data_IF_506097735826
#
_entry.id   IF_506097735826
#
_cell.length_a   1.000
_cell.length_b   1.000
_cell.length_c   1.000
_cell.angle_alpha   90.00
_cell.angle_beta   90.00
_cell.angle_gamma   90.00
#
_symmetry.space_group_name_H-M   'P 1'
#
loop_
_entity.id
_entity.type
_entity.pdbx_description
1 polymer ?
#
# COMPACT_ATOMS: atom_id res chain seq x y z
N UNK A 1 5.76 -12.50 -25.32
CA UNK A 1 5.60 -11.19 -24.96
C UNK A 1 6.92 -11.01 -23.64
N UNK A 2 7.31 -10.03 -23.82
CA UNK A 2 8.86 -9.56 -22.95
C UNK A 2 7.70 -8.75 -21.98
N UNK A 3 8.22 -8.74 -20.68
CA UNK A 3 7.48 -7.93 -19.27
C UNK A 3 8.60 -8.29 -18.32
N UNK A 4 8.83 -6.92 -17.63
CA UNK A 4 9.86 -7.16 -16.38
C UNK A 4 8.79 -7.04 -15.24
N UNK A 5 9.21 -7.79 -14.38
CA UNK A 5 8.79 -7.48 -12.88
C UNK A 5 9.85 -6.51 -12.06
N UNK A 6 9.03 -5.44 -11.21
CA UNK A 6 9.66 -4.55 -10.53
C UNK A 6 8.80 -5.12 -8.95
N UNK A 7 9.89 -5.98 -7.92
CA UNK A 7 9.42 -6.27 -6.92
C UNK A 7 9.29 -4.60 -5.69
N UNK A 8 8.18 -4.60 -5.14
CA UNK A 8 7.49 -3.26 -4.86
C UNK A 8 7.37 -3.81 -3.06
N UNK A 9 8.06 -4.49 -2.58
CA UNK A 9 7.86 -5.03 -1.39
C UNK A 9 8.90 -4.71 -0.15
N UNK A 10 8.85 -4.75 0.95
CA UNK A 10 9.80 -4.91 1.68
C UNK A 10 9.77 -6.10 2.04
N UNK A 11 11.26 -6.39 2.67
CA UNK A 11 11.70 -7.79 2.95
C UNK A 11 11.13 -7.64 4.40
N UNK A 12 10.05 -8.44 5.05
CA UNK A 12 10.03 -8.00 6.50
C UNK A 12 11.16 -9.08 7.58
N UNK A 13 11.94 -8.42 8.45
CA UNK A 13 12.98 -9.10 9.07
C UNK A 13 12.33 -8.94 10.24
N UNK A 14 12.35 -10.42 10.96
CA UNK A 14 12.13 -10.67 12.45
C UNK A 14 12.76 -9.78 13.59
N UNK A 15 12.54 -9.20 14.76
CA UNK A 15 13.54 -8.23 15.64
C UNK A 15 13.21 -6.69 14.88
N UNK A 16 13.33 -7.02 13.55
CA UNK A 16 14.00 -5.26 12.72
C UNK A 16 12.62 -4.51 12.70
N UNK A 17 11.42 -5.26 12.59
CA UNK A 17 10.16 -3.88 12.20
C UNK A 17 9.74 -3.22 13.58
N UNK A 18 8.94 -2.56 12.99
CA UNK A 18 8.15 -1.40 13.88
C UNK A 18 6.83 -2.53 14.76
N UNK A 19 6.11 -3.31 13.97
CA UNK A 19 5.90 -4.00 14.33
C UNK A 19 5.68 -5.54 14.68
N UNK A 20 5.35 -6.04 15.25
CA UNK A 20 5.64 -7.70 15.64
C UNK A 20 5.69 -8.35 14.91
N UNK A 21 7.06 -8.99 13.98
CA UNK A 21 6.85 -10.50 13.24
C UNK A 21 7.65 -11.29 14.07
N UNK A 22 7.20 -12.03 14.46
CA UNK A 22 7.65 -13.36 14.54
C UNK A 22 7.42 -14.65 14.30
N UNK A 23 8.82 -15.57 14.11
CA UNK A 23 8.52 -17.24 13.71
C UNK A 23 8.96 -18.07 14.82
N UNK A 24 8.10 -19.05 14.76
CA UNK A 24 8.27 -19.90 15.88
C UNK A 24 8.72 -21.23 14.82
N UNK A 25 9.92 -21.86 14.81
CA UNK A 25 9.33 -23.43 14.59
C UNK A 25 8.72 -24.24 15.17
N UNK A 26 8.06 -24.95 14.29
CA UNK A 26 6.98 -25.80 15.12
C UNK A 26 7.32 -27.70 15.11
N UNK A 27 7.44 -27.41 16.28
CA UNK A 27 8.21 -28.99 16.64
C UNK A 27 9.69 -29.16 16.51
N UNK A 28 10.10 -30.20 16.06
CA UNK A 28 11.81 -30.73 15.99
C UNK A 28 11.73 -30.99 14.34
N UNK A 29 12.71 -30.73 13.41
CA UNK A 29 12.73 -31.51 12.29
C UNK A 29 12.65 -32.82 12.46
N UNK A 30 11.87 -33.76 12.03
CA UNK A 30 11.92 -34.91 11.78
C UNK A 30 13.47 -35.44 11.73
N UNK A 31 13.78 -36.49 12.31
CA UNK A 31 15.44 -37.35 12.27
C UNK A 31 15.44 -37.66 10.62
N UNK A 32 14.75 -37.76 10.03
CA UNK A 32 14.88 -38.12 8.92
C UNK A 32 15.55 -37.33 7.47
N UNK A 33 15.99 -37.45 6.41
CA UNK A 33 16.22 -36.26 5.24
C UNK A 33 14.98 -35.74 4.85
N UNK A 34 13.84 -36.61 4.45
CA UNK A 34 12.23 -36.18 4.16
C UNK A 34 11.82 -35.08 5.72
N UNK A 35 12.37 -35.01 7.10
CA UNK A 35 11.68 -33.84 7.79
C UNK A 35 11.10 -33.20 7.44
N UNK A 36 9.70 -32.29 7.76
CA UNK A 36 9.46 -31.05 7.45
C UNK A 36 9.48 -30.27 8.34
N UNK A 37 10.06 -28.80 7.96
CA UNK A 37 10.07 -27.94 8.35
C UNK A 37 8.96 -26.93 8.75
N UNK A 38 8.07 -26.80 9.78
CA UNK A 38 6.85 -25.93 9.68
C UNK A 38 6.86 -25.09 10.40
N UNK A 39 6.57 -23.68 10.91
CA UNK A 39 6.57 -22.56 11.73
C UNK A 39 5.27 -22.01 11.98
N UNK A 40 5.03 -21.40 12.74
CA UNK A 40 3.87 -20.50 13.31
C UNK A 40 4.27 -19.33 12.79
N UNK A 41 3.46 -18.22 12.29
CA UNK A 41 4.06 -16.93 12.07
C UNK A 41 3.49 -15.83 12.46
N UNK A 42 3.39 -15.28 13.62
CA UNK A 42 2.72 -14.20 14.33
C UNK A 42 3.10 -12.70 13.65
N UNK A 43 2.13 -12.11 12.94
CA UNK A 43 2.75 -10.59 12.43
C UNK A 43 1.45 -9.64 13.02
N UNK A 44 1.54 -8.37 13.06
CA UNK A 44 0.18 -7.54 13.03
C UNK A 44 0.35 -7.59 11.15
N UNK A 45 -0.91 -6.95 11.37
CA UNK A 45 -1.88 -7.02 9.90
C UNK A 45 -1.16 -5.40 9.23
N UNK A 46 -0.85 -4.57 9.50
CA UNK A 46 0.22 -3.18 9.04
C UNK A 46 1.65 -3.44 9.28
N UNK A 47 2.38 -4.91 9.28
CA UNK A 47 3.71 -5.75 9.23
C UNK A 47 3.86 -4.99 7.62
N UNK A 48 5.38 -4.43 7.16
CA UNK A 48 5.95 -4.05 6.20
C UNK A 48 4.59 -3.34 4.97
N UNK A 49 5.13 -3.69 3.88
CA UNK A 49 4.43 -3.73 2.88
C UNK A 49 2.60 -4.13 2.77
N UNK A 50 1.65 -2.98 3.18
CA UNK A 50 0.64 -3.73 3.52
C UNK A 50 -0.50 -2.92 2.46
N UNK A 51 -1.97 -3.10 2.68
CA UNK A 51 -3.25 -3.07 2.01
C UNK A 51 -3.80 -2.86 3.50
N UNK A 52 -4.69 -1.68 3.74
CA UNK A 52 -5.97 -1.15 4.68
C UNK A 52 -7.00 -0.81 4.28
N UNK A 53 -8.25 -1.58 4.68
CA UNK A 53 -9.48 -1.87 3.97
C UNK A 53 -10.48 -1.03 4.88
N UNK A 54 -11.81 -0.99 4.57
CA UNK A 54 -12.88 -0.61 5.68
C UNK A 54 -12.82 -0.65 7.12
N UNK A 55 -12.76 -2.07 7.49
CA UNK A 55 -13.05 -2.18 8.76
C UNK A 55 -11.67 -1.99 9.68
N UNK A 56 -10.56 -1.12 9.18
CA UNK A 56 -9.69 -0.35 9.81
C UNK A 56 -10.10 0.81 10.92
N UNK A 57 -11.48 1.55 10.15
CA UNK A 57 -11.88 2.52 10.95
C UNK A 57 -13.02 2.34 11.04
N UNK A 58 -13.67 1.53 10.12
CA UNK A 58 -15.24 1.47 10.23
C UNK A 58 -15.43 -0.07 11.11
N UNK A 59 -16.38 0.00 12.67
CA UNK A 59 -16.71 -1.10 12.84
C UNK A 59 -17.81 -1.82 11.54
N UNK A 60 -18.14 -3.18 11.45
CA UNK A 60 -18.45 -3.77 10.20
C UNK A 60 -18.51 -3.24 8.72
N UNK A 61 -17.26 -2.47 8.78
CA UNK A 61 -16.71 -2.21 7.38
C UNK A 61 -16.09 -3.56 6.55
N UNK A 62 -15.72 -3.60 5.45
CA UNK A 62 -15.12 -4.36 4.50
C UNK A 62 -13.55 -5.19 5.32
N UNK A 63 -13.92 -6.38 5.28
CA UNK A 63 -12.20 -6.74 5.69
C UNK A 63 -11.83 -7.01 4.61
N UNK A 64 -10.70 -7.63 4.57
CA UNK A 64 -9.46 -8.20 3.71
C UNK A 64 -9.96 -9.52 2.35
N UNK A 65 -11.47 -10.13 3.67
CA UNK A 65 -11.56 -10.85 2.40
C UNK A 65 -12.81 -10.53 1.22
N UNK A 66 -13.12 -9.48 1.94
CA UNK A 66 -15.10 -8.97 1.51
C UNK A 66 -14.82 -8.48 -0.10
N UNK A 67 -13.21 -8.19 -0.45
CA UNK A 67 -13.14 -7.37 -1.94
C UNK A 67 -12.94 -8.32 -2.63
N UNK A 68 -13.56 -8.20 -4.01
CA UNK A 68 -13.14 -8.84 -4.94
C UNK A 68 -11.66 -9.14 -5.43
N UNK A 69 -10.67 -10.11 -5.98
CA UNK A 69 -9.28 -9.78 -6.32
C UNK A 69 -8.70 -9.07 -7.20
N UNK A 70 -9.69 -8.18 -8.42
CA UNK A 70 -9.91 -6.95 -9.01
C UNK A 70 -9.43 -6.03 -8.46
N UNK A 71 -9.94 -5.79 -6.96
CA UNK A 71 -9.50 -4.37 -6.49
C UNK A 71 -8.25 -4.16 -6.60
N UNK A 72 -7.37 -5.26 -6.43
CA UNK A 72 -5.63 -5.06 -5.88
C UNK A 72 -4.96 -5.47 -7.02
N UNK A 73 -5.63 -5.28 -7.80
CA UNK A 73 -4.91 -5.36 -9.26
C UNK A 73 -5.60 -4.68 -10.50
N UNK A 74 -4.43 -4.44 -11.40
CA UNK A 74 -5.45 -3.03 -12.32
C UNK A 74 -3.96 -2.42 -13.05
N UNK A 75 -4.64 -1.76 -13.80
CA UNK A 75 -3.57 -0.17 -14.32
C UNK A 75 -3.26 0.92 -13.31
N UNK A 76 -2.52 0.77 -13.24
CA UNK A 76 -1.81 2.19 -12.39
C UNK A 76 -1.03 3.50 -12.95
N UNK A 77 -1.12 4.30 -12.21
CA UNK A 77 -0.25 5.89 -11.95
C UNK A 77 0.80 5.88 -10.92
N UNK A 78 2.01 5.83 -11.48
CA UNK A 78 3.02 6.56 -10.59
C UNK A 78 3.51 8.14 -10.60
N UNK A 79 2.48 8.65 -9.70
CA UNK A 79 2.86 10.27 -9.47
C UNK A 79 4.29 10.93 -8.58
N UNK A 80 4.97 11.35 -9.19
CA UNK A 80 6.04 11.73 -8.33
C UNK A 80 6.14 12.92 -7.41
N UNK A 81 6.70 12.95 -6.46
CA UNK A 81 6.16 13.66 -5.17
C UNK A 81 7.65 13.82 -4.13
N UNK A 82 8.71 13.40 -5.20
CA UNK A 82 10.10 13.24 -4.10
C UNK A 82 10.44 14.45 -3.66
N UNK A 83 9.59 15.80 -4.78
CA UNK A 83 10.27 17.31 -4.11
C UNK A 83 9.83 17.33 -3.06
N UNK A 84 8.80 17.46 -2.80
CA UNK A 84 7.93 17.57 -1.21
C UNK A 84 8.33 16.94 -0.36
N UNK A 85 8.73 18.09 0.54
CA UNK A 85 9.11 17.70 2.10
C UNK A 85 7.96 17.67 3.17
N UNK A 86 8.64 17.12 4.26
CA UNK A 86 7.34 16.95 5.51
C UNK A 86 6.88 17.52 5.46
N UNK A 87 5.13 17.62 5.76
CA UNK A 87 4.30 18.36 6.13
C UNK A 87 4.20 19.36 4.79
N UNK A 88 4.66 18.97 4.17
CA UNK A 88 4.11 20.05 2.75
C UNK A 88 2.99 19.52 2.14
N UNK A 89 2.02 20.06 1.98
CA UNK A 89 0.74 19.29 0.59
C UNK A 89 0.70 19.24 -0.43
N UNK A 90 0.26 17.99 -0.75
CA UNK A 90 0.09 17.50 -2.36
C UNK A 90 -1.85 17.71 -2.71
N UNK A 91 -1.90 18.96 -3.12
CA UNK A 91 -2.62 19.63 -3.56
C UNK A 91 -3.57 18.81 -5.16
N UNK A 92 -5.28 18.97 -5.17
CA UNK A 92 -5.48 18.85 -6.63
C UNK A 92 -4.63 19.50 -7.66
N UNK A 93 -4.02 20.39 -7.92
CA UNK A 93 -3.22 20.98 -8.63
C UNK A 93 -1.82 19.74 -8.97
N UNK A 94 -1.24 19.56 -7.64
CA UNK A 94 0.23 18.50 -7.99
C UNK A 94 -0.11 17.84 -8.36
N UNK A 95 -1.08 16.83 -8.05
CA UNK A 95 -2.23 15.40 -8.42
C UNK A 95 -2.22 15.36 -10.10
N UNK A 96 -3.01 16.80 -10.69
CA UNK A 96 -2.82 17.17 -11.87
C UNK A 96 -1.76 17.28 -12.86
N UNK A 97 -0.96 18.05 -11.92
CA UNK A 97 0.57 18.11 -12.62
C UNK A 97 1.36 17.17 -12.81
N UNK A 98 1.73 16.11 -12.19
CA UNK A 98 2.27 14.73 -11.56
C UNK A 98 2.40 14.00 -12.50
N UNK A 99 0.45 13.73 -13.04
CA UNK A 99 0.37 12.62 -14.17
C UNK A 99 -1.46 12.62 -14.83
N UNK A 100 -1.81 12.06 -15.71
CA UNK A 100 -2.84 11.69 -15.47
C UNK A 100 -3.45 10.49 -15.03
N UNK A 101 -4.33 11.02 -14.33
CA UNK A 101 -4.93 9.65 -13.38
C UNK A 101 -6.33 9.39 -14.23
N UNK A 102 -6.50 8.37 -14.70
CA UNK A 102 -7.70 7.97 -15.06
C UNK A 102 -8.44 7.53 -14.19
N UNK A 103 -9.94 6.98 -14.34
CA UNK A 103 -10.77 6.56 -13.99
C UNK A 103 -10.85 4.75 -13.45
N UNK A 104 -10.83 4.40 -12.21
CA UNK A 104 -10.41 3.01 -11.83
C UNK A 104 -8.96 2.93 -11.85
N UNK A 105 -8.01 3.37 -11.90
CA UNK A 105 -6.60 3.50 -11.54
C UNK A 105 -6.62 3.00 -9.82
N UNK A 106 -5.17 2.46 -9.82
CA UNK A 106 -4.19 2.59 -8.45
C UNK A 106 -3.21 3.59 -8.90
N UNK A 107 -3.36 4.97 -7.69
CA UNK A 107 -2.65 5.77 -7.53
C UNK A 107 -1.70 5.82 -6.56
N UNK A 108 -0.44 5.65 -7.44
CA UNK A 108 0.78 5.57 -6.50
C UNK A 108 1.46 6.69 -6.33
N UNK A 109 1.81 7.25 -5.20
CA UNK A 109 1.95 8.43 -4.77
C UNK A 109 4.19 7.49 -4.34
N UNK A 110 4.95 8.68 -5.32
CA UNK A 110 6.11 7.99 -5.26
C UNK A 110 6.98 9.51 -4.54
N UNK A 111 7.23 9.36 -2.88
CA UNK A 111 7.58 10.35 -2.40
C UNK A 111 8.98 10.54 -1.65
N UNK A 112 9.38 9.32 -2.35
CA UNK A 112 11.01 8.98 -1.83
C UNK A 112 11.92 8.73 -0.77
N UNK A 113 10.13 8.29 0.05
CA UNK A 113 10.21 7.80 1.32
C UNK A 113 10.73 6.51 1.77
N UNK A 114 10.77 5.19 0.99
CA UNK A 114 11.03 3.71 1.41
C UNK A 114 12.08 3.35 1.80
N UNK A 115 13.42 4.55 2.12
CA UNK A 115 14.35 4.39 2.80
C UNK A 115 14.40 4.81 4.41
N UNK A 116 13.48 5.52 4.36
CA UNK A 116 13.03 5.52 5.99
C UNK A 116 12.26 4.48 6.93
N UNK A 117 11.86 3.48 6.27
CA UNK A 117 11.08 2.43 6.45
C UNK A 117 11.84 2.14 7.78
N UNK A 118 11.40 1.67 8.79
CA UNK A 118 12.31 1.20 9.74
C UNK A 118 13.26 2.15 11.27
N UNK A 119 13.29 3.51 10.08
CA UNK A 119 13.93 4.39 10.72
C UNK A 119 13.04 5.19 11.48
N UNK A 120 13.26 6.06 12.91
CA UNK A 120 12.21 7.35 13.80
C UNK A 120 11.79 8.02 12.78
N UNK A 121 12.79 8.82 11.46
CA UNK A 121 11.54 9.35 10.53
C UNK A 121 10.81 8.93 9.58
N UNK A 122 10.47 7.61 9.71
CA UNK A 122 9.61 6.82 9.08
C UNK A 122 7.71 7.88 8.37
N UNK A 123 7.34 8.34 9.34
CA UNK A 123 6.53 9.20 9.44
C UNK A 123 6.94 10.45 8.87
N UNK A 124 8.18 10.91 8.11
CA UNK A 124 8.39 11.87 7.64
C UNK A 124 8.10 12.12 6.23
N UNK A 125 7.00 12.26 5.81
CA UNK A 125 6.22 12.49 4.63
C UNK A 125 5.85 13.89 4.33
N UNK A 126 5.40 14.22 2.74
CA UNK A 126 4.46 14.87 2.47
C UNK A 126 2.97 14.19 3.02
N UNK A 127 1.94 15.44 2.62
CA UNK A 127 0.33 14.90 3.10
C UNK A 127 -0.29 15.11 1.49
N UNK A 128 -1.42 14.75 1.88
CA UNK A 128 -2.70 14.67 0.68
C UNK A 128 -3.98 15.68 1.09
N UNK A 129 -4.08 17.09 1.32
CA UNK A 129 -5.11 17.87 1.42
C UNK A 129 -6.17 17.01 1.03
N UNK A 130 -7.41 17.50 2.18
CA UNK A 130 -8.89 16.52 1.75
C UNK A 130 -9.40 17.24 0.53
N UNK A 131 -9.06 18.23 -0.01
CA UNK A 131 -9.75 18.40 -1.60
C UNK A 131 -9.17 17.84 -2.59
N UNK A 132 -7.87 17.20 -2.26
CA UNK A 132 -7.06 16.31 -3.45
C UNK A 132 -7.70 14.46 -2.97
N UNK A 133 -7.73 14.36 -1.89
CA UNK A 133 -8.53 13.15 -1.32
C UNK A 133 -9.89 13.09 -1.63
N UNK A 134 -10.89 13.93 -1.79
CA UNK A 134 -12.27 13.97 -2.23
C UNK A 134 -11.77 14.19 -3.51
N UNK A 135 -11.06 14.96 -4.65
CA UNK A 135 -10.75 14.62 -5.88
C UNK A 135 -10.35 13.03 -6.37
N UNK A 136 -9.92 12.32 -5.76
CA UNK A 136 -8.94 10.93 -5.87
C UNK A 136 -10.34 10.09 -5.88
N UNK A 137 -11.35 10.23 -5.08
CA UNK A 137 -12.37 9.26 -4.55
C UNK A 137 -13.65 9.64 -5.70
N UNK A 138 -14.28 10.71 -5.31
CA UNK A 138 -15.63 11.23 -5.95
C UNK A 138 -15.33 11.74 -7.73
N UNK A 139 -13.87 12.58 -8.20
CA UNK A 139 -13.88 12.61 -9.50
C UNK A 139 -13.02 11.34 -10.02
N UNK A 140 -12.36 11.11 -9.67
CA UNK A 140 -11.52 9.95 -10.05
C UNK A 140 -11.92 8.44 -10.24
N UNK A 141 -12.67 8.50 -9.13
CA UNK A 141 -13.01 7.05 -8.67
C UNK A 141 -11.71 6.02 -9.24
N UNK A 142 -10.99 6.58 -7.98
CA UNK A 142 -10.04 5.77 -7.94
C UNK A 142 -10.06 3.78 -7.38
N UNK A 143 -9.35 3.42 -7.99
CA UNK A 143 -9.68 2.15 -7.46
C UNK A 143 -8.85 1.70 -6.31
N UNK A 144 -7.64 2.34 -6.06
CA UNK A 144 -6.72 2.14 -4.90
C UNK A 144 -5.84 3.06 -4.80
N UNK A 145 -5.07 3.45 -3.60
CA UNK A 145 -4.30 4.69 -2.95
C UNK A 145 -2.63 3.72 -2.88
N UNK A 146 -2.12 4.25 -3.17
CA UNK A 146 -0.93 3.52 -2.57
C UNK A 146 0.59 4.76 -2.17
N UNK A 147 1.12 4.54 -1.49
CA UNK A 147 2.22 5.50 -1.21
C UNK A 147 3.50 4.64 -0.95
N UNK A 148 5.24 5.17 -0.82
CA UNK A 148 6.21 4.44 -0.34
C UNK A 148 6.02 4.89 0.99
N UNK A 149 5.67 5.78 1.65
CA UNK A 149 5.32 6.41 3.18
C UNK A 149 4.45 5.20 4.01
N UNK A 150 4.38 5.41 5.46
CA UNK A 150 3.76 5.22 6.30
C UNK A 150 2.41 5.89 6.70
N UNK A 151 1.68 5.96 5.62
CA UNK A 151 0.39 6.77 5.51
C UNK A 151 0.10 8.11 4.41
N UNK A 152 -0.45 8.51 4.02
CA UNK A 152 -0.68 9.81 3.62
C UNK A 152 -1.76 11.24 3.75
N UNK A 153 -1.69 11.15 5.50
CA UNK A 153 -1.98 12.38 6.05
C UNK A 153 -1.20 12.99 6.81
N UNK A 154 -1.25 14.03 7.24
CA UNK A 154 -0.92 14.55 8.76
C UNK A 154 -0.82 14.19 9.67
N UNK A 155 0.27 13.82 10.29
CA UNK A 155 0.27 12.95 11.38
C UNK A 155 -0.10 13.92 12.88
N UNK A 156 -1.02 14.16 13.79
CA UNK A 156 -0.99 14.82 14.53
C UNK A 156 -2.23 16.01 14.39
N UNK A 157 -2.57 15.86 13.25
CA UNK A 157 -3.34 17.12 12.57
C UNK A 157 -4.84 17.44 13.69
N UNK A 158 -5.44 18.21 13.48
CA UNK A 158 -6.67 18.81 14.07
C UNK A 158 -7.88 17.69 14.28
N UNK A 159 -8.01 17.04 13.17
CA UNK A 159 -9.37 15.98 12.59
C UNK A 159 -8.27 14.49 13.00
N UNK A 160 -8.82 13.94 13.27
CA UNK A 160 -8.17 11.88 13.87
C UNK A 160 -8.72 11.70 12.01
N UNK A 161 -7.76 11.55 11.06
CA UNK A 161 -7.37 10.64 10.18
C UNK A 161 -8.01 11.07 8.79
N UNK A 162 -8.55 11.90 8.93
CA UNK A 162 -10.30 12.73 7.72
C UNK A 162 -10.22 12.09 6.13
N UNK A 163 -8.92 11.80 6.11
CA UNK A 163 -8.74 11.29 4.56
C UNK A 163 -8.95 10.05 4.73
N UNK A 164 -8.73 9.03 5.30
CA UNK A 164 -8.73 7.04 5.46
C UNK A 164 -10.16 7.26 6.32
N UNK A 165 -11.22 7.90 6.83
CA UNK A 165 -12.39 8.06 6.56
C UNK A 165 -13.18 8.15 5.59
N UNK A 166 -12.42 9.26 4.90
CA UNK A 166 -12.98 9.19 3.67
C UNK A 166 -13.00 8.38 2.22
N UNK A 167 -11.20 7.62 2.71
CA UNK A 167 -11.48 6.78 1.52
C UNK A 167 -12.35 5.38 1.65
N UNK A 168 -12.04 5.04 3.37
CA UNK A 168 -12.68 3.64 3.83
C UNK A 168 -14.43 4.13 3.92
N UNK A 169 -14.87 4.93 4.39
CA UNK A 169 -16.43 5.01 4.52
C UNK A 169 -17.36 4.01 3.93
N UNK A 170 -18.16 3.35 4.21
CA UNK A 170 -18.75 2.53 3.82
C UNK A 170 -19.75 3.13 2.49
N UNK A 171 -19.53 2.52 1.19
CA UNK A 171 -19.39 2.87 0.03
C UNK A 171 -18.58 4.05 -1.03
N UNK A 172 -17.53 3.91 -0.50
CA UNK A 172 -16.38 4.35 -1.20
C UNK A 172 -15.27 2.82 -1.11
N UNK A 173 -15.23 2.46 -0.12
CA UNK A 173 -14.25 1.26 0.18
C UNK A 173 -12.94 1.48 -0.97
N UNK A 174 -12.49 1.89 -0.91
CA UNK A 174 -11.10 2.76 -1.61
C UNK A 174 -9.93 1.62 -0.38
N UNK A 175 -9.37 0.92 -0.80
CA UNK A 175 -7.92 0.12 -0.19
C UNK A 175 -7.22 1.30 -0.41
N UNK A 176 -6.19 1.21 0.73
CA UNK A 176 -4.84 2.50 1.05
C UNK A 176 -3.83 0.68 0.84
N UNK A 177 -2.44 1.36 0.09
CA UNK A 177 -1.35 0.49 0.43
C UNK A 177 -0.54 1.06 0.72
N UNK A 178 0.54 1.04 1.83
CA UNK A 178 1.67 1.77 2.31
C UNK A 178 2.69 0.87 2.64
N UNK A 179 3.66 1.91 2.57
CA UNK A 179 5.00 1.11 2.80
C UNK A 179 5.75 0.34 1.59
N UNK A 180 4.99 0.80 0.21
CA UNK A 180 5.83 0.49 -0.80
C UNK A 180 7.16 0.97 -0.66
N UNK A 181 8.19 0.14 -1.45
CA UNK A 181 9.42 0.35 -2.01
C UNK A 181 9.92 0.17 -3.60
N UNK A 182 11.20 0.71 -3.95
CA UNK A 182 12.17 0.42 -5.07
C UNK A 182 10.92 0.95 -6.34
N UNK A 183 10.16 2.05 -5.96
CA UNK A 183 9.16 2.80 -7.09
C UNK A 183 9.74 3.68 -8.10
N UNK A 184 11.19 3.44 -7.77
CA UNK A 184 12.39 4.31 -8.68
C UNK A 184 12.60 3.74 -10.01
N UNK A 185 12.59 1.71 -9.67
CA UNK A 185 13.19 1.16 -10.72
C UNK A 185 11.82 1.08 -11.68
N UNK A 186 10.78 1.05 -11.66
CA UNK A 186 9.85 1.32 -12.42
C UNK A 186 10.15 1.96 -13.48
N UNK A 187 10.21 1.59 -15.15
CA UNK A 187 10.59 2.44 -16.03
C UNK A 187 9.91 3.41 -16.93
N UNK A 188 8.73 3.22 -16.75
CA UNK A 188 7.07 4.10 -17.23
C UNK A 188 6.45 4.82 -16.02
N UNK A 189 5.91 5.85 -16.18
CA UNK A 189 4.83 6.35 -14.98
C UNK A 189 3.67 5.32 -14.73
N UNK A 190 2.98 4.43 -15.76
CA UNK A 190 2.10 3.76 -15.89
C UNK A 190 2.63 2.20 -16.47
N UNK A 191 2.02 1.19 -15.15
CA UNK A 191 2.29 0.33 -15.21
C UNK A 191 1.02 -1.01 -14.93
N UNK A 192 1.18 -1.86 -14.59
CA UNK A 192 -0.10 -2.69 -14.40
C UNK A 192 0.44 -3.10 -12.82
N UNK A 193 -0.24 -2.97 -11.88
CA UNK A 193 -0.07 -3.50 -10.66
C UNK A 193 -0.55 -4.35 -9.87
N UNK A 194 0.27 -5.18 -9.21
CA UNK A 194 -0.71 -6.21 -8.57
C UNK A 194 -0.52 -6.45 -6.76
N UNK A 195 -0.77 -6.41 -5.68
CA UNK A 195 -0.92 -6.57 -4.82
C UNK A 195 -1.76 -7.02 -3.66
N UNK A 196 -2.27 -8.39 -3.62
CA UNK A 196 -3.29 -8.69 -3.37
C UNK A 196 -3.37 -9.29 -1.48
N UNK A 197 -4.03 -9.24 -1.20
CA UNK A 197 -4.23 -9.18 0.84
C UNK A 197 -4.41 -11.02 0.55
N UNK A 198 -4.11 -11.21 2.09
CA UNK A 198 -4.74 -12.81 2.26
C UNK A 198 -5.72 -12.46 2.33
N UNK A 199 -6.95 -13.10 2.14
CA UNK A 199 -8.01 -13.28 2.06
C UNK A 199 -8.65 -13.79 3.63
N UNK A 200 -8.41 -13.35 4.73
CA UNK A 200 -8.82 -13.22 6.30
C UNK A 200 -9.82 -12.54 6.84
N UNK A 201 -10.62 -13.41 6.68
CA UNK A 201 -12.20 -12.84 7.61
C UNK A 201 -11.41 -11.87 8.90
N UNK A 202 -12.26 -11.30 8.80
CA UNK A 202 -11.80 -10.02 10.30
C UNK A 202 -10.60 -9.52 10.40
N UNK A 203 -9.94 -9.54 9.24
CA UNK A 203 -8.73 -8.46 9.04
C UNK A 203 -9.08 -7.17 8.70
N UNK A 204 -8.22 -5.87 9.12
CA UNK A 204 -8.53 -4.89 8.81
C UNK A 204 -7.03 -4.60 7.81
N UNK A 205 -6.33 -4.84 8.25
CA UNK A 205 -5.20 -4.73 6.88
C UNK A 205 -4.53 -6.43 7.21
N UNK A 206 -3.74 -6.42 5.49
CA UNK A 206 -2.64 -7.65 5.17
C UNK A 206 -1.57 -7.13 4.83
N UNK A 207 -0.50 -8.02 5.16
CA UNK A 207 1.15 -7.40 4.36
C UNK A 207 0.64 -8.52 3.27
N UNK A 208 1.37 -7.69 1.97
CA UNK A 208 0.74 -8.37 0.66
C UNK A 208 2.40 -8.40 0.06
N UNK A 209 1.95 -8.51 -1.01
CA UNK A 209 3.18 -9.02 -2.13
C UNK A 209 3.40 -8.16 -3.43
N UNK A 210 3.55 -6.78 -3.27
CA UNK A 210 3.35 -5.43 -4.17
C UNK A 210 4.32 -5.95 -5.50
N UNK A 211 3.81 -6.19 -6.40
CA UNK A 211 4.51 -6.07 -7.96
C UNK A 211 4.22 -4.72 -8.81
N UNK A 212 5.23 -4.63 -9.73
CA UNK A 212 4.94 -3.79 -11.02
C UNK A 212 5.02 -4.51 -12.41
N UNK A 213 4.04 -4.87 -12.76
CA UNK A 213 4.52 -6.00 -14.07
C UNK A 213 4.29 -4.39 -15.22
N UNK A 214 5.90 -4.97 -16.21
CA UNK A 214 5.75 -3.67 -17.51
C UNK A 214 6.35 -4.26 -18.25
N UNK A 215 5.70 -3.98 -19.73
CA UNK A 215 5.82 -4.61 -20.81
C UNK A 215 4.77 -5.00 -21.50
N UNK A 216 4.90 -5.82 -22.86
CA UNK A 216 4.19 -6.47 -23.64
C UNK A 216 2.63 -7.15 -22.79
N UNK A 217 1.68 -6.63 -22.86
CA UNK A 217 0.57 -7.50 -22.59
C UNK A 217 -0.18 -6.68 -20.93
N UNK A 218 0.59 -5.39 -20.67
CA UNK A 218 0.68 -4.90 -19.57
C UNK A 218 0.44 -3.00 -19.55
N UNK A 219 0.24 -2.94 -21.07
CA UNK A 219 0.23 -1.83 -21.62
C UNK A 219 -1.26 -1.07 -21.08
N UNK A 220 -1.44 0.50 -20.32
CA UNK A 220 -2.26 0.65 -19.45
C UNK A 220 -2.50 2.19 -19.93
#
# INVERSE_FOLDING_TARGET
MTYQIVDLTHRLLPGQEQYTVEIKQRGKPRETPTGDIMHDVSLWSHSGTHVEVSLHFFAGGKDTSDFPPDTFVGPAVRLDFRHKEKNEPITVADLRAAGDVKEGDIVILWEGRDNLYRTQDSHSRPYVTKEAAEWLVNDRRIKALGTDSSGFEVRGGDEDHPNHHLFFKPGNDVPVIECLTRLGDIPTPRFFFVGMPLPVAGLDASPIRAIALVGDGFEV
#
